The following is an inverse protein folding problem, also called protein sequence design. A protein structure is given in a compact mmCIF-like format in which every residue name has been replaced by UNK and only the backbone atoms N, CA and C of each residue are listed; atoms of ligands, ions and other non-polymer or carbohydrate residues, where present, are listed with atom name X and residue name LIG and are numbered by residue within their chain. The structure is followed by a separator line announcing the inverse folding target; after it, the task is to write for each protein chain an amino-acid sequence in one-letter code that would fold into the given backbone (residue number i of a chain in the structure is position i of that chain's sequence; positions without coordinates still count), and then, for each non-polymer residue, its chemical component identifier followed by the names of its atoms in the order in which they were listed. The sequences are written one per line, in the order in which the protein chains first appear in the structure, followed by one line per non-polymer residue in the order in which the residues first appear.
data_IF_621926694953
#
_entry.id   IF_621926694953
#
_cell.length_a   1.000
_cell.length_b   1.000
_cell.length_c   1.000
_cell.angle_alpha   90.00
_cell.angle_beta   90.00
_cell.angle_gamma   90.00
#
_symmetry.space_group_name_H-M   'P 1'
#
loop_
_entity.id
_entity.type
_entity.pdbx_description
1 polymer ?
#
# COMPACT_ATOMS: atom_id res chain seq x y z
N UNK A 1 10.21 -16.09 15.72
CA UNK A 1 9.04 -14.79 15.98
C UNK A 1 8.80 -13.73 15.45
N UNK A 2 7.55 -13.58 15.13
CA UNK A 2 7.12 -12.30 13.97
C UNK A 2 7.81 -11.29 13.80
N UNK A 3 8.11 -10.08 13.60
CA UNK A 3 8.40 -8.87 13.80
C UNK A 3 7.61 -7.74 12.70
N UNK A 4 6.96 -7.16 13.17
CA UNK A 4 6.35 -5.83 12.22
C UNK A 4 6.48 -4.97 12.02
N UNK A 5 7.17 -4.69 11.10
CA UNK A 5 8.53 -3.33 10.42
C UNK A 5 7.98 -2.60 9.76
N UNK A 6 8.43 -1.14 9.61
CA UNK A 6 7.99 -0.33 8.60
C UNK A 6 8.82 -1.04 7.41
N UNK A 7 8.18 -0.27 6.30
CA UNK A 7 8.30 -1.08 4.79
C UNK A 7 9.74 -0.31 4.09
N UNK A 8 9.88 0.99 4.95
CA UNK A 8 10.70 1.88 4.36
C UNK A 8 9.99 2.79 3.13
N UNK A 9 9.00 2.84 3.26
CA UNK A 9 8.48 3.86 1.71
C UNK A 9 6.92 4.52 2.55
N UNK A 10 6.87 5.61 2.54
CA UNK A 10 6.32 6.92 2.93
C UNK A 10 5.14 7.89 1.79
N UNK A 11 3.93 7.79 1.74
CA UNK A 11 2.83 8.31 1.02
C UNK A 11 2.63 9.69 1.71
N UNK A 12 2.34 10.96 0.68
CA UNK A 12 1.12 12.17 1.50
C UNK A 12 0.00 11.77 1.39
N UNK A 13 -0.59 10.81 0.27
CA UNK A 13 -2.00 11.70 -0.15
C UNK A 13 -2.86 9.86 -0.02
N UNK A 14 -3.43 9.75 0.92
CA UNK A 14 -4.11 8.60 0.91
C UNK A 14 -4.88 8.35 0.17
N UNK A 15 -5.75 8.93 -0.89
CA UNK A 15 -6.50 8.50 -1.55
C UNK A 15 -5.62 8.35 -2.57
N UNK A 16 -4.49 8.90 -2.95
CA UNK A 16 -4.01 8.44 -4.19
C UNK A 16 -3.40 6.89 -3.63
N UNK A 17 -2.64 6.54 -2.67
CA UNK A 17 -2.34 5.54 -2.38
C UNK A 17 -3.57 4.26 -2.35
N UNK A 18 -4.89 4.70 -2.35
CA UNK A 18 -6.37 4.12 -2.52
C UNK A 18 -5.71 3.47 -4.21
N UNK A 19 -5.93 4.56 -4.59
CA UNK A 19 -6.36 4.15 -6.36
C UNK A 19 -4.96 3.38 -6.96
N UNK A 20 -3.21 3.42 -6.09
CA UNK A 20 -2.33 2.59 -6.91
C UNK A 20 -2.48 1.54 -5.99
N UNK A 21 -3.24 1.14 -4.73
CA UNK A 21 -3.57 -0.04 -4.74
C UNK A 21 -4.50 -0.99 -4.87
N UNK A 22 -5.51 -0.35 -5.95
CA UNK A 22 -6.74 -0.77 -6.75
C UNK A 22 -6.02 -1.37 -7.96
N UNK A 23 -5.20 -0.71 -7.98
CA UNK A 23 -4.56 -0.44 -9.69
C UNK A 23 -3.83 -1.72 -10.08
N UNK A 24 -3.01 -1.70 -8.82
CA UNK A 24 -1.85 -3.19 -8.43
C UNK A 24 -3.05 -4.22 -8.80
N UNK A 25 -4.44 -4.65 -8.25
CA UNK A 25 -4.95 -5.79 -8.27
C UNK A 25 -4.55 -6.17 -6.82
N UNK A 26 -4.46 -5.14 -5.88
CA UNK A 26 -4.29 -5.43 -4.46
C UNK A 26 -6.15 -5.12 -4.05
N UNK A 27 -6.18 -5.43 -2.41
CA UNK A 27 -7.38 -5.52 -1.97
C UNK A 27 -7.16 -4.30 -0.74
N UNK A 28 -8.06 -3.07 -0.93
CA UNK A 28 -8.04 -1.87 0.15
C UNK A 28 -9.08 -2.10 0.73
N UNK A 29 -8.82 -1.48 2.59
CA UNK A 29 -9.89 -2.26 2.96
C UNK A 29 -10.14 -0.62 4.27
N UNK A 30 -10.91 -0.42 4.39
CA UNK A 30 -11.25 0.74 5.46
C UNK A 30 -11.00 -0.32 7.19
N UNK A 31 -10.01 -0.87 7.52
CA UNK A 31 -10.34 -1.42 8.46
C UNK A 31 -9.28 -0.90 9.29
N UNK A 32 -9.52 -0.61 10.64
CA UNK A 32 -8.31 0.26 11.71
C UNK A 32 -7.42 -0.80 12.53
N UNK A 33 -7.17 -2.21 12.22
CA UNK A 33 -6.58 -3.05 12.78
C UNK A 33 -6.26 -4.22 11.66
N UNK A 34 -4.99 -4.86 11.87
CA UNK A 34 -4.41 -5.53 10.78
C UNK A 34 -3.91 -6.73 11.82
N UNK A 35 -3.79 -7.84 11.05
CA UNK A 35 -2.95 -9.12 11.87
C UNK A 35 -1.79 -9.02 11.06
N UNK A 36 -0.43 -9.68 12.28
CA UNK A 36 0.85 -10.32 12.01
C UNK A 36 1.07 -11.48 11.90
N UNK A 37 1.93 -12.69 11.97
CA UNK A 37 2.40 -13.37 11.86
C UNK A 37 1.05 -14.46 12.42
N UNK A 38 1.10 -13.82 13.66
CA UNK A 38 0.42 -14.17 14.71
C UNK A 38 -1.27 -13.81 14.75
N UNK A 39 -2.48 -15.14 14.77
CA UNK A 39 -3.51 -14.55 14.15
C UNK A 39 -4.26 -13.96 15.38
N UNK A 40 -3.70 -13.85 16.64
CA UNK A 40 -4.13 -13.02 17.82
C UNK A 40 -3.77 -11.98 18.18
N UNK A 41 -2.81 -11.61 17.06
CA UNK A 41 -2.47 -9.83 17.13
C UNK A 41 -2.55 -9.18 16.74
N UNK A 42 -3.50 -8.00 16.97
CA UNK A 42 -3.56 -7.08 16.21
C UNK A 42 -3.58 -5.66 16.47
N UNK A 43 -2.75 -5.03 15.34
CA UNK A 43 -2.15 -3.74 14.95
C UNK A 43 -3.32 -3.02 14.47
N UNK A 44 -3.14 -1.47 15.28
CA UNK A 44 -4.00 -0.35 14.82
C UNK A 44 -3.11 0.09 13.38
N UNK A 45 -3.81 0.80 13.17
CA UNK A 45 -3.59 1.20 11.66
C UNK A 45 -5.29 1.87 10.64
N UNK A 46 -4.58 2.85 9.74
CA UNK A 46 -5.64 4.21 9.48
C UNK A 46 -6.19 3.06 8.22
N UNK A 47 -5.73 2.07 7.95
CA UNK A 47 -6.41 1.32 6.50
C UNK A 47 -5.29 0.01 6.40
N UNK A 48 -5.92 -1.41 5.97
CA UNK A 48 -4.89 -2.36 5.56
C UNK A 48 -4.96 -2.31 3.71
N UNK A 49 -3.81 -3.60 2.88
CA UNK A 49 -4.34 -4.04 1.77
C UNK A 49 -4.12 -5.51 2.02
N UNK A 50 -4.31 -6.12 1.59
CA UNK A 50 -4.64 -7.51 1.18
C UNK A 50 -3.84 -7.64 0.20
N UNK A 51 -3.01 -8.50 -0.32
CA UNK A 51 -2.07 -8.06 -1.42
C UNK A 51 -2.09 -10.05 -1.91
N UNK A 52 -2.58 -9.99 -3.10
CA UNK A 52 -2.71 -11.63 -3.76
C UNK A 52 -1.08 -12.19 -3.52
N UNK A 53 -1.24 -13.45 -3.26
CA UNK A 53 -0.40 -14.00 -3.02
C UNK A 53 0.83 -14.20 -1.74
N UNK A 54 0.04 -13.01 -0.57
CA UNK A 54 0.51 -12.96 0.57
C UNK A 54 -0.61 -13.20 1.23
N UNK A 55 -0.03 -13.83 2.52
CA UNK A 55 -0.77 -14.55 3.68
C UNK A 55 -1.44 -13.66 4.59
N UNK A 56 -0.28 -12.44 5.05
CA UNK A 56 -0.33 -11.23 5.80
C UNK A 56 -0.77 -10.06 5.14
N UNK A 57 -1.65 -9.39 5.87
CA UNK A 57 -2.07 -8.25 5.49
C UNK A 57 -1.19 -6.79 5.70
N UNK A 58 -0.48 -5.68 5.23
CA UNK A 58 -0.26 -4.36 5.16
C UNK A 58 -0.83 -3.64 5.78
N UNK A 59 -0.64 -2.76 6.46
CA UNK A 59 -1.05 -2.11 7.59
C UNK A 59 -0.59 -0.48 7.21
N UNK A 60 -1.15 0.48 6.94
CA UNK A 60 -0.83 1.73 6.02
C UNK A 60 -1.59 2.38 7.80
N UNK A 61 -0.25 3.14 8.36
CA UNK A 61 -0.13 3.91 9.27
C UNK A 61 0.26 4.93 9.42
N UNK A 62 -0.29 5.79 10.22
CA UNK A 62 -0.03 7.38 9.94
C UNK A 62 1.48 7.47 10.24
N UNK A 63 1.99 8.47 9.86
CA UNK A 63 3.37 8.71 10.59
C UNK A 63 3.69 10.40 10.41
N UNK A 64 3.32 10.82 11.22
CA UNK A 64 3.41 12.87 11.09
C UNK A 64 2.20 12.93 10.38
N UNK A 65 3.06 14.12 9.31
CA UNK A 65 1.94 14.27 7.77
C UNK A 65 2.00 12.98 6.59
N UNK A 66 2.54 11.96 7.02
CA UNK A 66 2.66 11.09 6.02
C UNK A 66 1.76 9.44 6.47
N UNK A 67 2.09 8.68 5.56
CA UNK A 67 1.22 7.90 5.67
C UNK A 67 2.60 6.26 5.19
N UNK A 68 2.45 5.55 6.29
CA UNK A 68 4.04 4.21 6.29
C UNK A 68 3.25 3.25 5.77
N UNK A 69 3.61 2.15 5.68
CA UNK A 69 3.59 0.94 5.04
C UNK A 69 4.46 0.04 6.36
N UNK A 70 3.48 -0.59 7.13
CA UNK A 70 3.69 -1.99 7.97
C UNK A 70 3.66 -2.95 8.33
N UNK A 71 4.09 -4.16 8.24
CA UNK A 71 3.80 -5.29 7.67
C UNK A 71 5.18 -6.34 8.72
N UNK A 72 4.10 -7.49 8.73
CA UNK A 72 4.82 -8.93 9.58
C UNK A 72 6.25 -9.08 8.30
N UNK A 73 7.46 -9.20 8.80
CA UNK A 73 8.40 -8.83 7.92
C UNK A 73 8.76 -10.35 6.76
N UNK A 74 7.73 -11.44 7.03
CA UNK A 74 7.43 -12.15 5.99
C UNK A 74 7.06 -11.74 4.82
N UNK A 75 5.71 -10.80 5.31
CA UNK A 75 5.41 -9.90 3.90
C UNK A 75 6.33 -10.25 2.95
N UNK A 76 7.75 -9.28 3.23
CA UNK A 76 8.58 -9.12 2.34
C UNK A 76 9.68 -10.01 1.80
N UNK A 77 9.10 -11.33 2.18
CA UNK A 77 9.73 -13.02 2.22
C UNK A 77 8.83 -13.70 1.12
N UNK A 78 7.79 -13.21 0.67
CA UNK A 78 6.90 -13.46 -0.19
C UNK A 78 7.26 -13.18 -1.49
N UNK A 79 6.58 -13.53 -2.53
CA UNK A 79 6.50 -13.51 -3.91
C UNK A 79 5.85 -12.15 -4.24
N UNK A 80 4.35 -12.49 -3.50
CA UNK A 80 3.51 -11.43 -3.97
C UNK A 80 3.77 -10.20 -3.32
N UNK A 81 4.23 -10.05 -2.15
CA UNK A 81 4.63 -9.39 -1.20
C UNK A 81 5.93 -8.45 -1.68
N UNK A 82 6.84 -9.23 -2.12
CA UNK A 82 8.29 -8.47 -2.90
C UNK A 82 7.39 -7.47 -4.26
N UNK A 83 6.89 -8.26 -5.09
CA UNK A 83 6.35 -7.64 -6.25
C UNK A 83 5.23 -6.48 -6.00
N UNK A 84 4.53 -7.10 -5.03
CA UNK A 84 3.70 -5.39 -4.06
C UNK A 84 4.30 -4.20 -4.55
N UNK A 85 5.61 -4.29 -3.41
CA UNK A 85 6.34 -3.80 -2.63
C UNK A 85 7.59 -2.93 -3.67
N UNK A 86 7.50 -3.30 -4.59
CA UNK A 86 8.06 -3.29 -6.04
C UNK A 86 7.63 -2.17 -6.78
N UNK A 87 6.33 -2.55 -6.92
CA UNK A 87 5.57 -1.86 -8.01
C UNK A 87 4.37 -0.80 -7.01
N UNK A 88 4.15 -1.00 -6.18
CA UNK A 88 3.31 0.17 -5.44
C UNK A 88 3.81 1.93 -5.37
N UNK A 89 5.43 1.53 -5.38
CA UNK A 89 5.79 3.43 -5.34
C UNK A 89 5.39 3.56 -6.75
N UNK A 90 5.83 2.84 -7.76
CA UNK A 90 5.91 3.67 -9.21
C UNK A 90 4.31 3.80 -9.30
N UNK A 91 3.66 3.08 -8.70
CA UNK A 91 1.93 3.03 -9.59
C UNK A 91 1.60 4.16 -8.25
N UNK A 92 2.14 4.87 -6.97
CA UNK A 92 1.55 5.80 -6.76
C UNK A 92 2.11 6.97 -7.61
N UNK A 93 3.03 7.00 -7.65
CA UNK A 93 3.92 8.28 -8.93
C UNK A 93 2.88 8.63 -9.99
N UNK A 94 2.69 7.48 -10.52
CA UNK A 94 1.38 7.62 -11.81
C UNK A 94 0.88 8.29 -11.31
N UNK A 95 -0.23 7.71 -10.32
CA UNK A 95 -1.62 8.11 -9.51
C UNK A 95 -1.34 9.64 -9.10
N UNK A 96 -0.41 10.03 -8.64
CA UNK A 96 -0.50 11.09 -8.27
C UNK A 96 -0.16 12.10 -9.11
N UNK A 97 0.88 12.13 -10.57
CA UNK A 97 0.36 12.61 -11.79
C UNK A 97 -0.64 12.77 -12.69
N UNK A 98 -1.39 11.79 -12.55
CA UNK A 98 -2.66 11.49 -12.97
C UNK A 98 -3.59 12.89 -12.25
N UNK A 99 -3.88 12.48 -10.60
CA UNK A 99 -4.41 12.99 -10.02
C UNK A 99 -4.18 14.99 -10.29
N UNK A 100 -3.04 15.37 -10.19
CA UNK A 100 -2.58 16.57 -10.11
C UNK A 100 -3.22 17.07 -11.78
N UNK A 101 -2.77 16.31 -12.67
CA UNK A 101 -3.29 16.68 -13.76
C UNK A 101 -4.95 16.88 -14.16
N UNK A 102 -5.74 16.26 -13.55
CA UNK A 102 -7.12 16.52 -13.28
C UNK A 102 -7.25 17.98 -12.60
N UNK A 103 -6.50 18.06 -11.47
CA UNK A 103 -6.88 18.98 -10.66
C UNK A 103 -6.55 20.43 -11.70
N UNK A 104 -5.25 20.27 -12.23
CA UNK A 104 -5.02 21.40 -12.91
C UNK A 104 -6.36 21.46 -14.55
N UNK A 105 -7.04 20.88 -14.28
CA UNK A 105 -8.19 20.83 -15.62
C UNK A 105 -7.58 20.36 -17.00
N UNK A 106 -6.56 19.41 -16.85
CA UNK A 106 -6.04 18.56 -17.99
C UNK A 106 -6.28 17.44 -18.39
N UNK A 107 -6.96 16.82 -19.69
CA UNK A 107 -7.07 15.65 -19.31
C UNK A 107 -5.50 14.42 -19.31
N UNK A 108 -5.49 13.94 -19.10
CA UNK A 108 -4.39 12.78 -19.35
C UNK A 108 -4.87 11.44 -19.47
N UNK A 109 -4.50 10.54 -20.40
CA UNK A 109 -4.32 9.42 -20.79
C UNK A 109 -3.08 8.63 -20.43
N UNK A 110 -3.13 7.58 -19.44
CA UNK A 110 -2.03 6.81 -19.29
C UNK A 110 -1.77 5.47 -20.46
N UNK A 111 -0.84 5.64 -21.06
CA UNK A 111 -0.18 4.56 -21.73
C UNK A 111 0.42 3.23 -20.92
N UNK A 112 -0.20 2.22 -21.26
CA UNK A 112 0.49 0.88 -20.44
C UNK A 112 1.82 0.42 -21.37
N UNK A 113 2.57 0.06 -21.32
CA UNK A 113 3.03 -0.89 -22.43
C UNK A 113 3.66 -2.42 -21.47
N UNK A 114 3.33 -3.21 -22.34
CA UNK A 114 3.38 -4.81 -21.71
C UNK A 114 4.59 -4.70 -21.45
#
# INVERSE_FOLDING_TARGET
MSHIVKLGITFKDLNVLKKAVVQLGAEYRSEYTYTGYYSDQKLKCEALIRVPGCKWDVGIVKDGNKYALEADAFVQGTSGGKEFLKNIRKEYAAQQIITTAKKQGHSFKRTTTA
#
